data_IF_541245991953
#
_entry.id   IF_541245991953
#
_cell.length_a   1.000
_cell.length_b   1.000
_cell.length_c   1.000
_cell.angle_alpha   90.00
_cell.angle_beta   90.00
_cell.angle_gamma   90.00
#
_symmetry.space_group_name_H-M   'P 1'
#
loop_
_entity.id
_entity.type
_entity.pdbx_description
1 polymer ?
#
# COMPACT_ATOMS: atom_id res chain seq x y z
N UNK A 1 34.21 -0.67 -7.41
CA UNK A 1 33.68 -2.06 -6.60
C UNK A 1 31.93 -2.35 -7.30
N UNK A 2 31.67 -3.12 -8.03
CA UNK A 2 30.98 -3.56 -9.11
C UNK A 2 29.46 -3.23 -8.75
N UNK A 3 28.51 -2.48 -8.45
CA UNK A 3 27.24 -2.20 -8.59
C UNK A 3 26.12 -3.13 -9.31
N UNK A 4 26.40 -4.88 -8.95
CA UNK A 4 25.68 -5.80 -9.69
C UNK A 4 24.13 -5.79 -8.56
N UNK A 5 23.33 -5.66 -9.95
CA UNK A 5 22.00 -5.62 -9.68
C UNK A 5 21.17 -7.07 -9.26
N UNK A 6 20.70 -6.60 -8.44
CA UNK A 6 19.86 -7.65 -8.26
C UNK A 6 19.53 -8.56 -8.77
N UNK A 7 19.86 -10.16 -9.27
CA UNK A 7 19.73 -11.09 -10.25
C UNK A 7 18.05 -11.64 -9.57
N UNK A 8 17.58 -12.22 -10.37
CA UNK A 8 16.14 -12.15 -9.82
C UNK A 8 16.15 -13.96 -9.18
N UNK A 9 16.98 -14.71 -8.69
CA UNK A 9 17.62 -15.71 -8.00
C UNK A 9 17.68 -14.95 -6.24
N UNK A 10 18.01 -13.81 -6.53
CA UNK A 10 18.17 -13.90 -4.81
C UNK A 10 17.27 -13.14 -4.02
N UNK A 11 15.68 -12.63 -4.40
CA UNK A 11 14.79 -12.41 -3.66
C UNK A 11 13.72 -13.60 -3.72
N UNK A 12 13.64 -13.95 -2.75
CA UNK A 12 11.95 -14.87 -2.48
C UNK A 12 10.81 -14.42 -2.38
N UNK A 13 9.20 -14.37 -2.94
CA UNK A 13 8.47 -13.72 -2.25
C UNK A 13 7.21 -14.71 -2.26
N UNK A 14 6.85 -14.59 -0.69
CA UNK A 14 5.77 -15.53 0.04
C UNK A 14 4.61 -14.61 -0.17
N UNK A 15 3.35 -15.08 -0.70
CA UNK A 15 2.31 -14.13 -1.22
C UNK A 15 1.06 -15.14 0.08
N UNK A 16 0.21 -14.23 0.17
CA UNK A 16 -0.89 -14.84 1.52
C UNK A 16 -1.83 -15.89 -0.11
N UNK A 17 -2.32 -16.75 0.88
CA UNK A 17 -3.90 -17.58 -0.12
C UNK A 17 -4.46 -16.24 -0.44
N UNK A 18 -4.74 -15.51 -1.32
CA UNK A 18 -6.10 -14.63 -1.68
C UNK A 18 -6.92 -15.18 -2.54
N UNK A 19 -8.11 -14.66 -3.13
CA UNK A 19 -8.63 -15.04 -3.91
C UNK A 19 -8.17 -14.90 -5.27
N UNK A 20 -7.73 -13.51 -5.66
CA UNK A 20 -6.42 -13.42 -6.42
C UNK A 20 -5.63 -13.73 -7.12
N UNK A 21 -4.82 -14.47 -5.85
CA UNK A 21 -3.71 -14.80 -6.06
C UNK A 21 -4.20 -17.15 -6.77
N UNK A 22 -5.27 -17.57 -5.79
CA UNK A 22 -5.73 -18.33 -6.55
C UNK A 22 -6.43 -18.06 -7.97
N UNK A 23 -6.92 -16.88 -8.56
CA UNK A 23 -7.60 -17.06 -9.98
C UNK A 23 -6.19 -16.54 -10.52
N UNK A 24 -4.97 -16.72 -10.04
CA UNK A 24 -3.96 -15.96 -10.84
C UNK A 24 -3.06 -17.15 -10.98
N UNK A 25 -3.04 -18.25 -10.31
CA UNK A 25 -2.16 -19.39 -9.67
C UNK A 25 -1.00 -20.25 -11.18
N UNK A 26 -1.67 -20.18 -11.79
CA UNK A 26 -0.94 -20.71 -13.03
C UNK A 26 -0.02 -19.85 -13.90
N UNK A 27 -0.26 -18.61 -13.91
CA UNK A 27 0.74 -17.62 -13.93
C UNK A 27 1.35 -17.55 -12.92
N UNK A 28 1.31 -17.32 -11.64
CA UNK A 28 1.70 -17.10 -10.66
C UNK A 28 2.83 -18.50 -10.53
N UNK A 29 2.65 -19.69 -10.66
CA UNK A 29 3.42 -20.52 -10.72
C UNK A 29 4.92 -20.44 -11.69
N UNK A 30 5.77 -19.45 -11.55
CA UNK A 30 7.38 -19.64 -11.37
C UNK A 30 7.58 -21.56 -11.57
N UNK A 31 7.89 -22.23 -12.36
CA UNK A 31 8.22 -23.19 -12.24
C UNK A 31 9.77 -23.64 -11.66
N UNK A 32 10.80 -22.29 -11.44
CA UNK A 32 11.72 -21.84 -11.27
C UNK A 32 11.57 -21.45 -9.46
N UNK A 33 11.13 -21.77 -9.12
CA UNK A 33 11.24 -21.74 -7.45
C UNK A 33 11.11 -20.38 -6.49
N UNK A 34 10.52 -19.46 -7.08
CA UNK A 34 11.05 -17.93 -6.74
C UNK A 34 8.99 -17.63 -5.88
N UNK A 35 8.43 -18.46 -5.99
CA UNK A 35 6.99 -18.07 -5.43
C UNK A 35 6.14 -18.85 -4.65
N UNK A 36 6.23 -18.98 -3.65
CA UNK A 36 5.03 -20.25 -2.90
C UNK A 36 3.89 -19.75 -1.99
N UNK A 37 2.91 -20.26 -2.88
CA UNK A 37 1.61 -21.04 -2.34
C UNK A 37 1.30 -22.68 -2.91
N UNK A 38 2.19 -23.39 -2.42
CA UNK A 38 1.86 -24.85 -2.73
C UNK A 38 0.62 -25.43 -1.85
N UNK A 39 -0.09 -25.77 -3.19
CA UNK A 39 -1.27 -26.83 -2.94
C UNK A 39 -0.40 -28.01 -3.55
N UNK A 40 0.10 -29.23 -3.12
CA UNK A 40 0.57 -30.55 -3.97
C UNK A 40 -1.05 -31.09 -4.47
N UNK A 41 -1.20 -31.21 -6.00
CA UNK A 41 -2.21 -32.08 -6.13
C UNK A 41 -2.45 -33.35 -5.96
N UNK A 42 -1.40 -34.20 -5.34
CA UNK A 42 -1.44 -35.51 -5.30
C UNK A 42 -1.61 -36.40 -3.33
N UNK A 43 -1.70 -35.04 -2.88
CA UNK A 43 -1.89 -35.19 -1.41
C UNK A 43 -2.88 -34.41 -0.70
N UNK A 44 -4.13 -34.27 -1.71
CA UNK A 44 -5.92 -32.91 -1.38
C UNK A 44 -5.18 -32.01 -1.02
N UNK A 45 -6.49 -31.01 -0.06
CA UNK A 45 -6.22 -30.00 0.21
C UNK A 45 -5.03 -29.18 1.34
N UNK A 46 -4.28 -29.46 0.97
CA UNK A 46 -3.05 -28.78 2.32
C UNK A 46 -2.99 -27.49 1.97
N UNK A 47 -3.19 -26.83 3.52
CA UNK A 47 -2.82 -25.19 3.16
C UNK A 47 -1.15 -25.03 3.29
N UNK A 48 -0.58 -24.87 2.66
CA UNK A 48 1.12 -23.86 2.61
C UNK A 48 2.00 -24.79 3.37
N UNK A 49 2.52 -25.33 2.30
CA UNK A 49 3.62 -25.72 2.67
C UNK A 49 4.87 -25.04 2.56
N UNK A 50 5.55 -25.35 3.96
CA UNK A 50 6.27 -24.06 4.45
C UNK A 50 7.84 -24.32 3.48
N UNK A 51 8.23 -23.33 2.91
CA UNK A 51 9.94 -23.73 1.58
C UNK A 51 10.47 -24.26 2.59
N UNK A 52 11.12 -24.91 2.11
CA UNK A 52 12.38 -25.92 2.54
C UNK A 52 13.70 -25.13 2.77
N UNK A 53 13.89 -25.19 4.03
CA UNK A 53 15.23 -24.41 4.43
C UNK A 53 16.22 -23.85 3.67
N UNK A 54 16.81 -25.06 2.96
CA UNK A 54 18.12 -24.95 1.86
C UNK A 54 17.42 -23.89 0.92
N UNK A 55 16.31 -23.48 0.37
CA UNK A 55 15.99 -22.58 -0.60
C UNK A 55 15.76 -21.31 -0.20
N UNK A 56 15.29 -21.29 0.78
CA UNK A 56 15.14 -19.80 2.01
C UNK A 56 16.70 -19.60 2.38
N UNK A 57 18.01 -20.34 2.89
CA UNK A 57 19.08 -19.96 2.63
C UNK A 57 20.02 -19.45 1.63
N UNK A 58 19.80 -19.82 -0.07
CA UNK A 58 20.14 -19.20 -0.77
C UNK A 58 19.47 -18.29 -1.23
N UNK A 59 18.50 -17.16 -0.63
CA UNK A 59 17.88 -16.28 -0.99
C UNK A 59 18.87 -14.69 -0.07
N UNK A 60 18.54 -14.13 -0.53
CA UNK A 60 19.28 -12.36 0.50
C UNK A 60 18.31 -11.51 0.91
N UNK A 61 16.90 -11.78 0.33
CA UNK A 61 16.13 -10.87 0.59
C UNK A 61 14.70 -11.80 0.61
N UNK A 62 14.00 -11.84 1.32
CA UNK A 62 12.61 -12.43 1.65
C UNK A 62 11.33 -11.55 1.84
N UNK A 63 10.21 -11.53 0.86
CA UNK A 63 8.98 -10.51 0.73
C UNK A 63 8.17 -11.12 1.30
N UNK A 64 6.88 -10.54 2.34
CA UNK A 64 6.51 -11.49 2.84
C UNK A 64 5.44 -10.45 3.53
N UNK A 65 3.99 -10.41 3.51
CA UNK A 65 3.33 -10.15 4.40
C UNK A 65 3.11 -10.57 5.70
N UNK A 66 2.93 -9.60 6.60
CA UNK A 66 3.07 -9.76 8.08
C UNK A 66 2.75 -11.23 8.75
N UNK A 67 1.20 -11.69 8.41
CA UNK A 67 1.11 -12.71 8.10
C UNK A 67 1.48 -13.91 7.90
N UNK A 68 1.84 -13.65 6.90
CA UNK A 68 2.50 -15.20 6.08
C UNK A 68 4.21 -15.29 6.31
N UNK A 69 4.91 -14.21 7.76
CA UNK A 69 6.09 -14.12 8.30
C UNK A 69 5.89 -15.62 9.05
N UNK A 70 4.47 -15.93 9.76
CA UNK A 70 4.52 -17.80 10.29
C UNK A 70 5.11 -18.79 9.67
N UNK A 71 5.17 -18.66 8.24
CA UNK A 71 6.04 -19.76 7.25
C UNK A 71 7.49 -19.64 7.69
N UNK A 72 8.25 -18.65 7.70
CA UNK A 72 9.14 -18.41 8.14
C UNK A 72 9.43 -18.93 9.64
N UNK A 73 8.83 -18.39 10.66
CA UNK A 73 8.92 -19.17 11.49
C UNK A 73 8.94 -20.54 11.84
N UNK A 74 7.67 -20.93 11.42
CA UNK A 74 7.48 -22.39 11.73
C UNK A 74 8.42 -23.33 10.86
N UNK A 75 9.08 -22.51 9.62
CA UNK A 75 10.46 -23.09 9.18
C UNK A 75 11.79 -23.30 9.66
N UNK A 76 12.01 -22.71 11.16
CA UNK A 76 12.79 -22.21 12.04
C UNK A 76 13.62 -21.53 11.99
N UNK A 77 13.58 -20.20 11.27
CA UNK A 77 13.90 -19.49 10.53
C UNK A 77 14.60 -17.98 11.43
N UNK A 78 14.43 -18.82 13.00
CA UNK A 78 14.77 -17.76 14.22
C UNK A 78 16.54 -17.20 13.84
N UNK A 79 16.63 -15.88 14.15
CA UNK A 79 17.29 -14.95 14.16
C UNK A 79 18.33 -15.48 13.16
N UNK A 80 17.96 -15.53 11.56
CA UNK A 80 18.27 -15.77 10.25
C UNK A 80 18.71 -14.50 9.84
N UNK A 81 17.90 -13.50 10.41
CA UNK A 81 17.93 -12.18 9.57
C UNK A 81 18.63 -11.23 10.46
N UNK A 82 19.64 -10.48 9.81
CA UNK A 82 20.20 -9.09 9.76
C UNK A 82 19.74 -7.64 10.02
N UNK A 83 18.42 -7.65 9.03
CA UNK A 83 17.19 -6.75 9.02
C UNK A 83 15.90 -7.16 8.34
N UNK A 84 15.29 -6.52 9.22
CA UNK A 84 13.93 -6.91 9.35
C UNK A 84 12.97 -5.38 9.22
N UNK A 85 12.72 -5.06 7.44
CA UNK A 85 12.29 -3.97 7.23
C UNK A 85 10.35 -4.09 7.35
N UNK A 86 9.65 -3.75 7.64
CA UNK A 86 8.25 -3.43 7.82
C UNK A 86 7.79 -2.44 7.20
N UNK A 87 7.71 -2.25 5.77
CA UNK A 87 6.72 -1.04 4.90
C UNK A 87 5.33 -0.76 5.03
N UNK A 88 4.89 0.24 4.73
CA UNK A 88 3.40 0.76 4.99
C UNK A 88 3.13 0.43 6.45
N UNK A 89 4.09 0.45 7.82
CA UNK A 89 4.06 -0.18 9.00
C UNK A 89 2.92 1.15 9.51
N UNK A 90 2.50 2.11 9.28
CA UNK A 90 1.50 2.76 9.58
C UNK A 90 -0.18 2.14 9.45
N UNK A 91 -0.31 1.28 8.52
CA UNK A 91 -1.46 0.64 8.18
C UNK A 91 -1.69 -0.77 8.55
N UNK A 92 -0.79 -1.12 9.79
CA UNK A 92 -0.78 -2.39 10.43
C UNK A 92 -1.02 -2.10 12.05
N UNK A 93 -1.81 -3.03 12.39
CA UNK A 93 -2.43 -2.70 13.78
C UNK A 93 -0.65 -3.69 14.37
N UNK A 94 -0.76 -2.95 16.05
CA UNK A 94 0.60 -3.18 16.80
C UNK A 94 0.64 -4.73 17.07
N UNK A 95 -0.20 -5.36 16.91
CA UNK A 95 -0.31 -7.13 17.07
C UNK A 95 0.35 -7.80 15.50
N UNK A 96 -0.27 -7.26 14.63
CA UNK A 96 0.61 -7.68 13.29
C UNK A 96 1.52 -7.05 13.07
N UNK A 97 2.31 -6.31 13.15
CA UNK A 97 3.66 -5.94 13.11
C UNK A 97 4.65 -6.62 14.13
N UNK A 98 4.35 -7.31 15.39
CA UNK A 98 4.70 -7.91 16.28
C UNK A 98 5.19 -9.33 15.38
N UNK A 99 4.52 -9.98 14.63
CA UNK A 99 4.19 -11.07 14.09
C UNK A 99 5.81 -11.70 13.90
N UNK A 100 6.33 -11.10 13.04
CA UNK A 100 7.63 -10.79 12.25
C UNK A 100 8.74 -10.88 13.68
N UNK A 101 8.63 -9.66 14.42
CA UNK A 101 9.65 -9.60 15.48
C UNK A 101 9.38 -10.53 16.69
N UNK A 102 8.66 -11.13 17.30
CA UNK A 102 8.52 -11.88 18.21
C UNK A 102 8.94 -13.62 17.71
N UNK A 103 8.52 -13.58 16.39
CA UNK A 103 8.47 -15.05 15.98
C UNK A 103 10.12 -15.25 15.43
N UNK A 104 10.84 -14.23 14.79
CA UNK A 104 11.99 -14.36 14.07
C UNK A 104 12.99 -14.02 14.77
N UNK A 105 12.77 -12.97 15.69
CA UNK A 105 14.26 -12.90 16.58
C UNK A 105 13.77 -13.18 18.04
N UNK A 106 15.24 -14.29 18.52
CA UNK A 106 15.14 -14.58 19.80
C UNK A 106 15.18 -13.65 21.02
N UNK A 107 15.07 -13.52 22.35
CA UNK A 107 14.85 -12.52 23.23
C UNK A 107 16.93 -11.93 23.18
N UNK A 108 18.01 -12.99 22.92
CA UNK A 108 18.97 -13.05 22.82
C UNK A 108 19.87 -12.05 21.86
N UNK A 109 19.35 -11.89 20.90
CA UNK A 109 19.64 -11.63 19.47
C UNK A 109 19.32 -9.99 19.42
N UNK A 110 20.90 -9.41 19.87
CA UNK A 110 20.84 -8.00 19.65
C UNK A 110 21.23 -7.43 18.40
N UNK A 111 21.56 -8.27 17.29
CA UNK A 111 22.87 -8.09 16.17
C UNK A 111 21.53 -7.62 15.06
N UNK A 112 20.48 -8.22 15.56
CA UNK A 112 19.36 -7.82 14.27
C UNK A 112 18.78 -6.06 14.24
N UNK A 113 18.54 -5.69 13.01
CA UNK A 113 18.05 -4.15 12.87
C UNK A 113 16.68 -4.47 12.36
N UNK A 114 15.98 -3.72 12.73
CA UNK A 114 14.64 -3.77 12.79
C UNK A 114 14.22 -2.14 12.38
N UNK A 115 13.63 -1.89 11.05
CA UNK A 115 13.46 -0.89 10.72
C UNK A 115 11.91 -0.60 10.23
N UNK A 116 11.35 0.42 10.67
CA UNK A 116 9.34 0.89 10.14
C UNK A 116 9.90 1.72 9.42
N UNK A 117 9.15 1.54 8.29
CA UNK A 117 8.75 2.27 7.14
C UNK A 117 7.75 2.74 7.20
N UNK A 118 6.62 3.71 6.79
CA UNK A 118 5.82 4.02 6.47
C UNK A 118 4.93 5.63 7.29
N UNK A 119 4.00 6.31 7.28
CA UNK A 119 3.35 7.57 7.62
C UNK A 119 2.13 7.23 8.37
N UNK A 120 2.53 7.21 9.65
CA UNK A 120 1.61 7.19 10.66
C UNK A 120 0.52 8.56 10.54
N UNK A 121 0.51 9.57 9.98
CA UNK A 121 -0.35 9.94 9.25
C UNK A 121 -1.38 9.92 8.53
N UNK A 122 -1.31 8.40 7.86
CA UNK A 122 -2.27 8.15 6.68
C UNK A 122 -3.29 7.24 7.18
N UNK A 123 -3.48 6.53 6.32
CA UNK A 123 -4.60 5.44 6.95
C UNK A 123 -3.99 4.41 7.59
N UNK A 124 -4.74 4.33 9.02
CA UNK A 124 -4.21 3.40 10.07
C UNK A 124 -4.79 1.87 9.96
N UNK A 125 -4.71 1.23 11.31
CA UNK A 125 -5.43 -0.27 10.59
C UNK A 125 -6.50 -0.14 10.77
N UNK A 126 -7.22 -1.31 10.32
CA UNK A 126 -8.70 -1.60 9.83
C UNK A 126 -9.47 -2.09 10.98
N UNK A 127 -10.00 -1.64 11.87
CA UNK A 127 -10.48 -2.14 13.12
C UNK A 127 -12.05 -2.47 13.12
N UNK A 128 -13.07 -3.83 12.94
CA UNK A 128 -14.31 -3.88 12.85
C UNK A 128 -14.90 -4.18 13.68
N UNK A 129 -14.12 -4.53 14.91
CA UNK A 129 -14.56 -4.73 16.20
C UNK A 129 -15.00 -3.77 16.95
N UNK A 130 -16.51 -3.20 17.18
CA UNK A 130 -16.47 -1.72 17.99
C UNK A 130 -16.40 -1.50 19.39
N UNK A 131 -15.90 -2.58 20.23
CA UNK A 131 -15.71 -2.96 21.45
C UNK A 131 -14.20 -2.66 21.94
N UNK A 132 -13.93 -3.26 21.06
CA UNK A 132 -12.35 -2.81 20.87
C UNK A 132 -11.92 -1.67 20.32
N UNK A 133 -12.20 -0.51 19.67
CA UNK A 133 -12.25 0.70 19.10
C UNK A 133 -12.58 1.67 19.87
N UNK A 134 -13.67 1.33 20.72
CA UNK A 134 -13.31 2.13 22.38
C UNK A 134 -12.24 1.87 23.05
N UNK A 135 -11.68 0.60 23.32
CA UNK A 135 -10.80 0.05 24.70
C UNK A 135 -9.33 -0.01 24.59
N UNK A 136 -9.45 0.05 22.96
CA UNK A 136 -7.77 0.13 22.60
C UNK A 136 -7.72 1.15 21.62
N UNK A 137 -6.87 2.16 21.45
CA UNK A 137 -6.75 3.17 20.67
C UNK A 137 -5.94 1.86 19.08
N UNK A 138 -6.53 1.71 18.30
CA UNK A 138 -6.43 0.45 17.22
C UNK A 138 -5.10 1.78 16.84
N UNK A 139 -3.79 1.18 16.98
CA UNK A 139 -2.45 2.11 16.44
C UNK A 139 -1.74 1.18 15.93
N UNK A 140 -0.77 2.09 15.27
CA UNK A 140 0.46 0.72 14.71
C UNK A 140 1.15 1.45 15.34
N UNK A 141 2.31 -0.03 15.82
CA UNK A 141 3.57 0.18 16.63
C UNK A 141 4.56 1.31 15.83
N UNK A 142 4.26 1.86 14.64
CA UNK A 142 4.74 2.97 14.31
C UNK A 142 4.33 4.14 15.04
N UNK A 143 3.34 4.20 15.23
CA UNK A 143 2.60 5.84 15.68
C UNK A 143 3.22 5.69 17.38
N UNK A 144 2.98 4.91 17.66
CA UNK A 144 2.97 4.65 19.71
C UNK A 144 4.70 4.62 19.60
N UNK A 145 5.81 4.12 18.69
CA UNK A 145 7.12 4.12 18.55
C UNK A 145 8.08 5.83 18.34
N UNK A 146 6.60 6.32 17.53
CA UNK A 146 7.46 7.80 16.91
C UNK A 146 6.52 9.05 18.39
N UNK A 147 5.69 8.27 19.04
CA UNK A 147 4.97 9.00 19.62
C UNK A 147 5.23 9.09 21.24
N UNK A 148 6.12 7.60 21.53
CA UNK A 148 6.75 7.66 22.67
C UNK A 148 7.36 8.73 24.00
N UNK A 149 7.79 10.33 22.88
CA UNK A 149 7.83 11.32 24.37
C UNK A 149 6.88 12.35 23.42
N UNK A 150 5.52 12.21 22.99
CA UNK A 150 4.39 13.40 22.47
C UNK A 150 5.32 14.21 21.27
N UNK A 151 6.14 13.73 20.85
CA UNK A 151 6.73 14.79 20.03
C UNK A 151 6.36 14.57 18.32
N UNK A 152 5.19 13.56 18.04
CA UNK A 152 5.04 13.35 17.07
C UNK A 152 4.16 14.70 16.47
N UNK A 153 3.75 15.84 17.12
CA UNK A 153 3.47 16.85 16.61
C UNK A 153 4.29 18.26 16.46
N UNK A 154 5.28 17.62 17.39
CA UNK A 154 6.56 19.14 16.85
C UNK A 154 7.47 18.60 15.86
N UNK A 155 7.60 17.17 15.44
CA UNK A 155 8.49 16.97 14.11
C UNK A 155 9.72 16.95 14.36
N UNK A 156 10.10 17.22 15.59
CA UNK A 156 11.70 16.96 16.29
C UNK A 156 12.01 15.88 17.21
N UNK A 157 12.26 15.01 16.29
CA UNK A 157 12.28 13.59 16.35
C UNK A 157 13.76 13.64 16.22
N UNK A 158 13.95 12.48 17.18
CA UNK A 158 15.50 12.10 17.60
C UNK A 158 16.11 11.69 16.40
N UNK A 159 16.78 12.25 15.08
CA UNK A 159 17.04 11.87 13.97
C UNK A 159 18.12 10.84 13.67
N UNK A 160 18.46 9.93 14.94
CA UNK A 160 19.25 8.87 15.25
C UNK A 160 18.21 7.22 15.13
N UNK A 161 16.61 7.81 15.39
CA UNK A 161 15.77 7.09 15.46
C UNK A 161 14.77 7.12 14.50
N UNK A 162 14.44 8.43 13.98
CA UNK A 162 13.23 8.57 13.28
C UNK A 162 13.77 10.03 12.25
N UNK A 163 13.47 9.46 10.74
CA UNK A 163 13.82 10.31 10.08
C UNK A 163 12.28 10.51 8.76
N UNK A 164 11.95 11.82 8.91
CA UNK A 164 11.31 12.30 7.80
C UNK A 164 11.36 12.41 6.81
N UNK A 165 11.07 11.88 5.78
CA UNK A 165 11.46 12.88 4.53
C UNK A 165 10.92 13.48 3.69
N UNK A 166 10.92 14.90 3.46
CA UNK A 166 10.49 16.16 3.30
C UNK A 166 9.93 15.90 2.00
N UNK A 167 10.94 15.63 0.73
CA UNK A 167 11.17 16.01 -0.45
C UNK A 167 9.85 14.57 -1.03
N UNK A 168 8.52 15.26 -1.45
CA UNK A 168 7.71 14.72 -2.27
C UNK A 168 8.02 14.11 -3.88
N UNK A 169 8.17 13.06 -4.27
CA UNK A 169 8.94 13.57 -6.01
C UNK A 169 7.16 12.66 -6.69
N UNK A 170 5.83 12.71 -6.20
CA UNK A 170 4.79 12.56 -6.78
C UNK A 170 4.49 13.76 -7.44
N UNK A 171 3.61 14.58 -6.25
CA UNK A 171 2.75 15.50 -6.63
C UNK A 171 2.87 16.77 -6.94
N UNK A 172 1.85 17.52 -7.73
CA UNK A 172 2.30 18.67 -8.05
C UNK A 172 1.77 19.44 -6.88
N UNK A 173 2.79 20.81 -6.77
CA UNK A 173 2.43 21.86 -5.66
C UNK A 173 1.24 22.07 -4.81
N UNK A 174 -0.35 22.38 -6.10
CA UNK A 174 -1.55 22.48 -5.38
C UNK A 174 -1.88 21.24 -5.04
N UNK A 175 -1.67 20.28 -4.61
CA UNK A 175 -2.26 19.38 -4.45
C UNK A 175 -1.52 18.56 -2.72
N UNK A 176 -0.11 19.12 -2.42
CA UNK A 176 0.93 19.24 -1.68
C UNK A 176 0.82 20.19 -0.30
N UNK A 177 0.30 21.36 -1.03
CA UNK A 177 0.07 22.29 -0.03
C UNK A 177 -0.40 22.29 1.24
N UNK A 178 -1.86 22.03 1.14
CA UNK A 178 -3.10 21.81 2.13
C UNK A 178 -2.41 20.33 3.06
N UNK A 179 -2.16 19.06 2.41
CA UNK A 179 -1.75 17.85 3.51
C UNK A 179 -0.25 18.44 4.02
N UNK A 180 0.67 19.02 3.27
CA UNK A 180 1.64 19.11 4.37
C UNK A 180 1.44 20.14 5.29
N UNK A 181 0.51 21.58 5.29
CA UNK A 181 0.31 22.27 6.49
C UNK A 181 -0.39 21.54 7.15
N UNK A 182 -1.74 20.74 7.23
CA UNK A 182 -2.56 20.05 7.90
C UNK A 182 -1.96 19.08 9.12
N UNK A 183 -1.14 18.60 8.44
CA UNK A 183 -0.62 17.33 8.74
C UNK A 183 1.18 16.77 9.28
N UNK A 184 1.73 17.70 8.51
CA UNK A 184 3.15 18.03 8.65
C UNK A 184 3.67 18.74 8.38
N UNK A 185 3.01 19.94 9.40
CA UNK A 185 3.28 20.99 9.97
C UNK A 185 4.68 21.99 8.56
N UNK A 186 3.91 21.83 7.60
CA UNK A 186 4.61 22.68 6.30
C UNK A 186 5.72 22.16 5.67
N UNK A 187 6.74 21.15 6.17
CA UNK A 187 7.73 20.62 6.19
C UNK A 187 7.75 19.54 4.50
N UNK A 188 6.69 19.44 3.99
CA UNK A 188 6.67 18.82 2.45
C UNK A 188 6.81 19.90 1.71
N UNK A 189 8.41 18.89 0.63
CA UNK A 189 8.89 19.92 -0.23
C UNK A 189 8.19 19.66 -1.82
N UNK A 190 7.46 19.94 -2.30
CA UNK A 190 7.40 19.58 -3.73
C UNK A 190 8.33 19.34 -5.02
N UNK A 191 9.07 18.49 -4.76
CA UNK A 191 10.42 17.90 -5.45
C UNK A 191 10.27 16.95 -6.76
N UNK A 192 8.75 16.93 -7.25
CA UNK A 192 8.34 16.05 -8.85
C UNK A 192 9.48 17.17 -9.86
N UNK A 193 9.19 16.36 -10.75
CA UNK A 193 9.91 16.85 -12.30
C UNK A 193 8.81 17.64 -12.59
N UNK A 194 9.08 18.95 -12.99
CA UNK A 194 8.09 19.92 -13.64
C UNK A 194 7.86 19.33 -15.25
N UNK A 195 8.47 18.15 -15.82
CA UNK A 195 7.60 18.12 -17.11
C UNK A 195 6.88 16.75 -16.90
N UNK A 196 6.50 16.23 -15.36
CA UNK A 196 5.79 14.99 -14.58
C UNK A 196 4.69 15.92 -13.94
N UNK A 197 4.82 16.97 -13.54
CA UNK A 197 3.96 17.33 -12.38
C UNK A 197 2.87 18.58 -12.97
N UNK A 198 3.40 18.90 -14.12
CA UNK A 198 2.55 20.23 -15.02
C UNK A 198 1.50 19.33 -16.37
N UNK A 199 1.97 18.25 -16.90
CA UNK A 199 1.37 17.67 -17.68
C UNK A 199 0.12 18.08 -17.95
N UNK A 200 -0.94 18.41 -17.32
CA UNK A 200 -2.26 18.39 -17.65
C UNK A 200 -2.73 19.92 -16.92
N UNK A 201 -1.73 20.25 -16.26
CA UNK A 201 -2.06 21.69 -15.97
C UNK A 201 -2.85 22.81 -17.13
N UNK A 202 -2.56 23.00 -17.98
CA UNK A 202 -3.22 23.68 -19.20
C UNK A 202 -3.97 22.67 -19.91
N UNK A 203 -4.87 21.71 -19.30
CA UNK A 203 -5.73 20.60 -20.10
C UNK A 203 -7.40 22.50 -19.98
N UNK A 204 -7.45 21.68 -20.71
CA UNK A 204 -8.93 22.94 -21.54
C UNK A 204 -10.20 23.06 -20.60
N UNK A 205 -10.30 21.38 -20.25
CA UNK A 205 -11.56 21.40 -19.01
C UNK A 205 -11.11 21.96 -17.70
N UNK A 206 -10.07 22.29 -17.70
CA UNK A 206 -9.64 22.84 -16.23
C UNK A 206 -10.47 24.53 -15.84
N UNK A 207 -10.96 24.42 -15.04
CA UNK A 207 -11.90 26.00 -14.94
C UNK A 207 -10.41 26.66 -13.93
N UNK A 208 -9.09 26.44 -14.35
CA UNK A 208 -7.99 27.74 -13.67
C UNK A 208 -7.06 27.40 -14.27
N UNK A 209 -6.41 27.81 -15.68
CA UNK A 209 -5.55 27.51 -16.15
C UNK A 209 -3.81 28.43 -15.74
N UNK A 210 -4.00 28.91 -14.31
CA UNK A 210 -2.73 29.06 -13.72
C UNK A 210 -1.84 28.03 -13.04
N UNK A 211 -1.79 27.05 -13.30
CA UNK A 211 -0.88 25.83 -12.76
C UNK A 211 -1.55 25.41 -11.23
N UNK A 212 -3.20 24.81 -11.94
CA UNK A 212 -3.50 24.37 -10.61
C UNK A 212 -4.68 23.73 -11.32
N UNK A 213 -4.11 22.36 -11.34
CA UNK A 213 -4.12 21.02 -12.09
C UNK A 213 -5.57 19.83 -11.04
N UNK A 214 -6.75 20.91 -10.44
CA UNK A 214 -7.46 20.30 -9.52
C UNK A 214 -8.79 21.36 -10.12
N UNK A 215 -10.23 20.15 -10.10
CA UNK A 215 -11.35 20.09 -10.53
C UNK A 215 -12.31 19.78 -9.75
N UNK A 216 -13.11 20.69 -8.89
CA UNK A 216 -14.55 20.06 -8.42
C UNK A 216 -15.77 20.23 -8.99
N UNK A 217 -16.00 18.81 -9.45
CA UNK A 217 -17.44 19.38 -9.65
C UNK A 217 -18.66 18.80 -8.92
N UNK A 218 -19.59 19.36 -8.46
CA UNK A 218 -20.54 19.29 -7.78
C UNK A 218 -21.44 18.37 -8.16
N UNK A 219 -22.13 17.67 -7.86
CA UNK A 219 -22.91 16.80 -8.08
C UNK A 219 -24.29 16.56 -7.07
N UNK A 220 -25.40 16.82 -7.63
CA UNK A 220 -26.28 16.41 -6.58
C UNK A 220 -27.80 15.97 -6.72
N UNK A 221 -27.41 14.56 -6.49
CA UNK A 221 -28.46 13.32 -6.84
C UNK A 221 -28.34 12.48 -5.79
N UNK A 222 -29.45 11.94 -5.49
CA UNK A 222 -29.76 10.62 -4.66
C UNK A 222 -28.53 9.52 -5.08
N UNK A 223 -28.07 9.04 -4.04
CA UNK A 223 -27.55 7.49 -3.94
C UNK A 223 -28.27 6.51 -3.40
N UNK A 224 -27.92 5.26 -4.26
CA UNK A 224 -28.88 4.41 -3.85
C UNK A 224 -27.97 3.03 -3.47
N UNK A 225 -28.63 2.68 -2.59
CA UNK A 225 -28.09 1.30 -1.55
C UNK A 225 -28.06 -0.03 -2.26
N UNK A 226 -26.85 -0.98 -2.18
CA UNK A 226 -27.04 -2.21 -2.20
C UNK A 226 -27.63 -2.95 -0.81
N UNK A 227 -28.54 -3.26 -0.87
CA UNK A 227 -29.47 -3.99 0.20
C UNK A 227 -28.84 -5.51 0.90
N UNK A 228 -28.01 -5.97 -0.40
CA UNK A 228 -26.98 -7.34 0.03
C UNK A 228 -25.85 -6.89 0.96
N UNK A 229 -25.12 -5.93 0.08
CA UNK A 229 -23.31 -5.42 0.70
C UNK A 229 -23.77 -4.08 1.69
N UNK A 230 -24.44 -3.46 1.84
CA UNK A 230 -24.14 -2.60 3.20
C UNK A 230 -23.73 -1.40 2.16
N UNK A 231 -23.47 -1.22 0.83
CA UNK A 231 -22.81 -0.14 0.09
C UNK A 231 -23.86 0.61 -0.60
N UNK A 232 -22.92 1.87 -1.14
CA UNK A 232 -23.75 2.64 -1.88
C UNK A 232 -22.65 3.07 -3.04
N UNK A 233 -23.91 3.35 -4.13
CA UNK A 233 -23.46 3.59 -5.66
C UNK A 233 -24.25 4.85 -5.83
N UNK A 234 -23.64 6.29 -6.73
CA UNK A 234 -24.22 6.84 -7.42
C UNK A 234 -23.98 7.08 -8.77
N UNK A 235 -25.16 6.95 -10.00
CA UNK A 235 -24.98 6.61 -11.13
C UNK A 235 -24.67 7.84 -11.93
N UNK A 236 -25.15 8.95 -11.34
CA UNK A 236 -24.97 10.65 -11.74
C UNK A 236 -23.20 10.83 -11.86
N UNK A 237 -22.64 10.07 -10.59
CA UNK A 237 -21.40 10.38 -10.26
C UNK A 237 -20.78 9.84 -11.49
N UNK A 238 -21.12 8.17 -11.34
CA UNK A 238 -20.57 7.58 -12.54
C UNK A 238 -20.50 7.90 -13.99
N UNK A 239 -21.34 8.67 -14.66
CA UNK A 239 -21.61 8.54 -15.91
C UNK A 239 -20.69 10.22 -16.13
N UNK A 240 -20.25 11.40 -14.88
CA UNK A 240 -19.51 12.54 -15.20
C UNK A 240 -18.11 12.08 -15.23
N UNK A 241 -17.66 10.47 -14.38
CA UNK A 241 -16.95 10.00 -14.38
C UNK A 241 -16.14 9.74 -15.91
N UNK A 242 -16.79 9.00 -16.01
CA UNK A 242 -17.07 8.58 -17.67
C UNK A 242 -16.77 9.10 -18.46
N UNK A 243 -17.37 10.83 -18.42
CA UNK A 243 -16.92 11.83 -19.46
C UNK A 243 -16.08 12.59 -19.17
N UNK A 244 -15.47 12.48 -17.77
CA UNK A 244 -13.56 12.97 -17.68
C UNK A 244 -13.11 11.71 -18.13
N UNK A 245 -13.39 10.71 -17.94
CA UNK A 245 -12.18 9.67 -18.66
C UNK A 245 -12.29 9.64 -20.40
N UNK A 246 -13.29 10.34 -20.71
CA UNK A 246 -13.29 10.26 -22.12
C UNK A 246 -12.26 11.41 -22.69
N UNK A 247 -12.63 12.49 -21.71
CA UNK A 247 -12.19 13.92 -22.47
C UNK A 247 -10.69 13.32 -22.41
N UNK A 248 -10.26 13.09 -21.08
CA UNK A 248 -8.66 12.77 -20.87
C UNK A 248 -7.64 11.73 -21.95
N UNK A 249 -8.80 10.83 -22.11
CA UNK A 249 -8.23 9.83 -22.93
C UNK A 249 -8.26 9.88 -24.41
N UNK A 250 -9.11 10.75 -24.68
CA UNK A 250 -9.24 11.28 -26.40
C UNK A 250 -9.08 12.74 -26.52
N UNK A 251 -9.38 13.32 -26.19
CA UNK A 251 -8.98 15.06 -25.69
C UNK A 251 -7.93 15.41 -25.34
N UNK A 252 -7.53 15.02 -24.06
CA UNK A 252 -5.95 14.92 -23.80
C UNK A 252 -4.77 13.69 -23.97
N UNK A 253 -4.88 12.53 -24.23
CA UNK A 253 -4.14 11.96 -25.00
C UNK A 253 -3.52 10.95 -23.75
N UNK A 254 -4.44 10.90 -22.52
CA UNK A 254 -3.70 10.49 -21.49
C UNK A 254 -3.51 9.10 -21.28
N UNK A 255 -2.78 7.89 -21.40
CA UNK A 255 -3.33 6.59 -21.43
C UNK A 255 -4.08 6.10 -20.15
N UNK A 256 -4.97 5.34 -20.48
CA UNK A 256 -5.71 4.50 -19.70
C UNK A 256 -5.21 3.89 -18.82
N UNK A 257 -3.66 3.66 -18.69
CA UNK A 257 -3.22 3.01 -17.44
C UNK A 257 -2.36 4.40 -16.42
N UNK A 258 -2.72 5.93 -16.65
CA UNK A 258 -2.10 6.57 -16.15
C UNK A 258 -3.36 7.18 -15.31
N UNK A 259 -4.64 6.89 -15.39
CA UNK A 259 -5.80 7.13 -14.64
C UNK A 259 -6.44 6.14 -13.79
N UNK A 260 -6.12 7.12 -12.20
CA UNK A 260 -6.83 6.07 -11.26
C UNK A 260 -7.97 6.68 -10.57
N UNK A 261 -9.44 5.77 -10.59
CA UNK A 261 -10.67 6.12 -9.64
C UNK A 261 -10.35 5.80 -8.96
N UNK A 262 -11.11 6.40 -7.48
CA UNK A 262 -11.02 5.90 -6.01
C UNK A 262 -12.42 5.95 -5.44
N UNK A 263 -12.75 5.29 -4.87
CA UNK A 263 -14.04 5.71 -4.56
C UNK A 263 -14.03 4.72 -2.94
N UNK A 264 -14.97 5.03 -1.91
CA UNK A 264 -14.70 4.59 -0.52
C UNK A 264 -15.76 3.29 -0.91
N UNK A 265 -16.33 3.48 -1.91
CA UNK A 265 -17.79 2.56 -1.70
C UNK A 265 -17.34 1.12 -2.49
N UNK A 266 -17.47 -0.12 -1.99
CA UNK A 266 -17.49 -1.27 -2.75
C UNK A 266 -18.55 -1.41 -3.70
N UNK A 267 -19.95 -1.26 -3.69
CA UNK A 267 -20.61 -0.93 -4.65
C UNK A 267 -20.23 -0.14 -6.00
N UNK A 268 -20.33 1.36 -5.62
CA UNK A 268 -19.71 1.96 -6.98
C UNK A 268 -18.49 1.18 -7.50
N UNK A 269 -17.25 0.50 -7.00
CA UNK A 269 -16.85 0.09 -7.85
C UNK A 269 -17.27 -1.08 -8.77
N UNK A 270 -18.60 -1.87 -8.74
CA UNK A 270 -18.82 -2.69 -9.47
C UNK A 270 -19.29 -2.08 -10.66
N UNK A 271 -19.16 -0.85 -11.35
CA UNK A 271 -19.26 -0.13 -12.17
C UNK A 271 -18.13 -0.13 -13.13
N UNK A 272 -17.13 -1.11 -12.63
CA UNK A 272 -16.05 -1.48 -13.61
C UNK A 272 -16.58 -2.38 -15.30
N UNK A 273 -17.87 -2.56 -15.04
CA UNK A 273 -18.74 -2.74 -16.24
C UNK A 273 -18.98 -1.67 -16.88
N UNK A 274 -19.06 -0.33 -16.55
CA UNK A 274 -19.47 0.60 -17.52
C UNK A 274 -18.49 1.41 -18.26
N UNK A 275 -16.86 1.40 -17.34
CA UNK A 275 -15.87 2.00 -17.82
C UNK A 275 -15.30 0.72 -19.40
N UNK A 276 -15.82 -0.36 -19.26
CA UNK A 276 -15.38 -1.25 -20.28
C UNK A 276 -16.36 -1.55 -21.29
N UNK A 277 -17.25 -0.88 -21.01
CA UNK A 277 -18.35 -0.25 -22.37
C UNK A 277 -18.12 1.30 -23.21
N UNK A 278 -17.09 1.81 -22.65
CA UNK A 278 -16.89 3.24 -23.30
C UNK A 278 -15.63 2.34 -24.52
N UNK A 279 -15.70 1.06 -24.64
CA UNK A 279 -14.20 1.04 -25.95
C UNK A 279 -13.37 1.82 -25.22
N UNK A 280 -12.38 2.22 -24.90
CA UNK A 280 -11.14 2.21 -24.48
C UNK A 280 -10.03 1.19 -24.88
#
# INVERSE_FOLDING_TARGET
MSTNAFTSGSILRIFSLSKAVYEQNDALFDKNQSVLCIKDPSEGPQFGIFPKTELIAKKRVIICTLNTSTYLINGGLNDCFTHIIIDEAGQADELEALIPLVGLISFLNDKTKIIFAGDPKQLGPVQTCDPLKKMAKSMALIERLTDFNGLMNSFDFDKRLTTMLENNYRSHPAFLTIPSQLFYGGKLCPSAPIKTKNTLCQWNDLPNKNNFPLLWHSIVTPESRDTENKSYQNLAECDVVCGYVQKLTIGAKVKASDIGIITPYRFQVKLKKVIRICKL
#
